data_IF_625900027425
#
_entry.id   IF_625900027425
#
_cell.length_a   1.000
_cell.length_b   1.000
_cell.length_c   1.000
_cell.angle_alpha   90.00
_cell.angle_beta   90.00
_cell.angle_gamma   90.00
#
_symmetry.space_group_name_H-M   'P 1'
#
loop_
_entity.id
_entity.type
_entity.pdbx_description
1 polymer ?
#
# COMPACT_ATOMS: atom_id res chain seq x y z
N UNK A 1 2.66 -16.78 13.23
CA UNK A 1 3.30 -16.34 14.23
C UNK A 1 2.89 -16.00 15.04
N UNK A 2 2.90 -15.98 16.56
CA UNK A 2 2.62 -15.53 17.89
C UNK A 2 2.78 -13.81 17.43
N UNK A 3 2.09 -12.81 17.31
CA UNK A 3 2.01 -11.63 17.72
C UNK A 3 2.42 -11.23 19.21
N UNK A 4 3.05 -10.31 19.41
CA UNK A 4 3.35 -9.25 20.32
C UNK A 4 2.18 -8.15 20.78
N UNK A 5 0.98 -7.96 21.61
CA UNK A 5 0.22 -6.39 21.66
C UNK A 5 0.94 -5.17 20.91
N UNK A 6 -0.03 -4.92 19.87
CA UNK A 6 0.82 -3.59 19.13
C UNK A 6 2.16 -4.14 18.11
N UNK A 7 2.02 -5.12 17.81
CA UNK A 7 3.02 -5.82 16.73
C UNK A 7 1.94 -5.58 15.50
N UNK A 8 2.05 -5.43 14.14
CA UNK A 8 1.18 -5.41 12.83
C UNK A 8 2.33 -5.82 11.64
N UNK A 9 1.45 -6.58 11.04
CA UNK A 9 2.00 -7.81 9.91
C UNK A 9 2.22 -6.28 8.70
N UNK A 10 3.15 -5.64 8.35
CA UNK A 10 3.40 -4.63 7.46
C UNK A 10 3.28 -5.00 5.89
N UNK A 11 4.07 -6.25 5.79
CA UNK A 11 4.47 -6.84 4.48
C UNK A 11 4.49 -8.37 4.89
N UNK A 12 4.26 -8.93 3.59
CA UNK A 12 4.22 -10.35 3.35
C UNK A 12 4.97 -10.56 2.11
N UNK A 13 5.95 -11.56 1.57
CA UNK A 13 6.59 -11.93 0.77
C UNK A 13 7.13 -13.07 0.78
N UNK A 14 7.50 -13.64 -0.32
CA UNK A 14 8.44 -14.88 -0.54
C UNK A 14 9.64 -14.60 -0.85
N UNK A 15 10.75 -14.76 -0.44
CA UNK A 15 11.92 -14.94 -0.74
C UNK A 15 13.14 -16.12 -0.84
N UNK A 16 14.25 -16.23 -1.84
CA UNK A 16 14.41 -17.19 -1.67
C UNK A 16 16.34 -17.10 -0.66
N UNK A 17 17.00 -17.89 -0.27
CA UNK A 17 18.13 -18.04 0.89
C UNK A 17 18.92 -16.70 0.17
N UNK A 18 19.13 -16.69 -1.26
CA UNK A 18 20.33 -16.17 -2.19
C UNK A 18 19.86 -14.55 -2.32
N UNK A 19 18.84 -14.22 -2.16
CA UNK A 19 18.00 -12.79 -2.60
C UNK A 19 18.32 -11.91 -1.04
N UNK A 20 18.59 -10.08 -1.54
CA UNK A 20 19.19 -10.03 -1.15
C UNK A 20 17.58 -8.73 -0.69
N UNK A 21 17.52 -8.25 0.36
CA UNK A 21 16.24 -7.49 0.59
C UNK A 21 16.84 -6.54 0.71
N UNK A 22 15.92 -5.66 0.00
CA UNK A 22 16.22 -4.13 -0.21
C UNK A 22 15.26 -2.89 1.03
N UNK A 23 15.63 -2.89 1.87
CA UNK A 23 15.20 -2.40 3.19
C UNK A 23 15.13 -0.38 2.76
N UNK A 24 14.06 -0.39 1.85
CA UNK A 24 13.81 1.74 1.97
C UNK A 24 13.20 2.11 3.54
N UNK A 25 13.57 3.31 3.57
CA UNK A 25 13.71 4.11 5.14
C UNK A 25 12.37 4.87 4.62
N UNK A 26 11.65 6.15 5.31
CA UNK A 26 10.74 6.80 5.43
C UNK A 26 12.33 8.29 5.03
N UNK A 27 13.16 8.31 5.56
CA UNK A 27 13.90 9.07 5.38
C UNK A 27 14.68 9.05 3.87
N UNK A 28 14.54 8.27 2.97
CA UNK A 28 15.17 8.07 1.76
C UNK A 28 16.25 7.29 1.88
N UNK A 29 16.37 6.16 2.85
CA UNK A 29 17.55 5.66 2.96
C UNK A 29 17.40 4.47 2.10
N UNK A 30 18.12 3.48 1.93
CA UNK A 30 18.55 2.20 1.52
C UNK A 30 19.29 1.05 2.66
N UNK A 31 19.08 0.22 2.70
CA UNK A 31 19.76 -0.69 4.00
C UNK A 31 19.27 -2.10 3.12
N UNK A 32 20.31 -2.97 3.34
CA UNK A 32 20.59 -4.42 2.68
C UNK A 32 20.32 -5.53 3.55
N UNK A 33 19.54 -6.19 3.53
CA UNK A 33 19.62 -7.62 4.35
C UNK A 33 19.39 -8.82 3.70
N UNK A 34 20.74 -9.80 3.58
CA UNK A 34 20.39 -11.43 2.97
C UNK A 34 19.58 -11.53 4.07
N UNK A 35 18.54 -12.52 2.54
CA UNK A 35 17.34 -13.86 3.52
C UNK A 35 18.09 -14.68 4.13
N UNK A 36 19.48 -14.98 4.14
CA UNK A 36 20.14 -15.89 4.48
C UNK A 36 20.68 -15.07 6.63
N UNK A 37 20.40 -14.27 6.48
CA UNK A 37 21.53 -13.36 7.72
C UNK A 37 19.86 -13.53 8.20
N UNK A 38 18.39 -13.69 8.01
CA UNK A 38 17.26 -13.75 8.79
C UNK A 38 17.29 -14.92 9.42
N UNK A 39 16.51 -14.93 10.95
CA UNK A 39 16.49 -15.80 11.26
C UNK A 39 15.35 -16.65 11.16
N UNK A 40 15.41 -17.88 11.11
CA UNK A 40 14.23 -19.09 11.08
C UNK A 40 13.30 -18.80 12.33
N UNK A 41 11.92 -19.17 11.99
CA UNK A 41 11.12 -18.82 12.62
C UNK A 41 10.02 -19.63 12.48
N UNK A 42 9.42 -20.36 13.89
CA UNK A 42 8.24 -21.48 13.64
C UNK A 42 7.16 -20.30 13.61
N UNK A 43 6.05 -21.03 12.98
CA UNK A 43 4.34 -20.62 12.98
C UNK A 43 4.66 -20.03 14.58
N UNK A 44 4.56 -20.53 15.80
CA UNK A 44 4.95 -19.98 17.22
C UNK A 44 5.61 -19.18 17.66
N UNK A 45 6.72 -18.38 16.48
CA UNK A 45 7.63 -17.98 16.74
C UNK A 45 7.58 -16.47 17.43
N UNK A 46 8.26 -15.53 18.04
CA UNK A 46 7.57 -13.87 17.77
C UNK A 46 8.34 -13.28 16.92
N UNK A 47 9.06 -13.60 16.61
CA UNK A 47 10.03 -13.14 15.55
C UNK A 47 11.53 -12.29 16.36
N UNK A 48 11.92 -11.36 15.28
CA UNK A 48 12.52 -10.59 15.89
C UNK A 48 12.78 -8.97 15.10
N UNK A 49 12.69 -8.06 15.98
CA UNK A 49 12.99 -6.36 15.17
C UNK A 49 13.36 -6.12 14.23
N UNK A 50 13.06 -5.50 12.97
CA UNK A 50 14.10 -5.09 12.07
C UNK A 50 14.90 -4.60 12.39
N UNK A 51 14.72 -3.25 13.48
CA UNK A 51 15.75 -2.68 14.04
C UNK A 51 17.28 -3.16 14.79
N UNK A 52 17.08 -4.54 14.72
CA UNK A 52 18.45 -5.56 15.41
C UNK A 52 18.77 -5.99 14.32
N UNK A 53 18.41 -6.33 13.41
CA UNK A 53 19.29 -6.83 11.67
C UNK A 53 19.69 -5.83 11.15
N UNK A 54 18.93 -4.28 11.11
CA UNK A 54 19.68 -2.92 10.11
C UNK A 54 20.39 -1.72 10.99
N UNK A 55 21.14 -1.35 10.81
CA UNK A 55 21.79 0.10 11.19
C UNK A 55 20.97 1.30 10.92
N UNK A 56 19.74 0.90 11.63
CA UNK A 56 18.87 2.12 11.65
C UNK A 56 18.78 3.60 12.71
N UNK A 57 19.04 4.91 12.16
CA UNK A 57 18.65 5.88 12.54
C UNK A 57 17.77 6.61 13.64
N UNK A 58 17.65 6.86 14.77
CA UNK A 58 16.58 7.10 15.33
C UNK A 58 15.69 7.59 14.50
N UNK A 59 14.35 7.37 14.39
CA UNK A 59 13.15 8.14 14.14
C UNK A 59 13.44 7.29 13.08
N UNK A 60 14.22 6.58 11.99
CA UNK A 60 14.02 5.84 11.00
C UNK A 60 13.30 4.78 10.99
N UNK A 61 12.38 4.18 10.13
CA UNK A 61 11.27 3.36 9.80
C UNK A 61 11.60 2.64 8.82
N UNK A 62 11.41 1.39 8.39
CA UNK A 62 10.90 0.92 7.09
C UNK A 62 10.32 1.02 6.34
N UNK A 63 10.35 1.46 5.43
CA UNK A 63 8.05 1.96 4.11
C UNK A 63 8.22 0.70 3.26
N UNK A 64 9.44 0.22 2.40
CA UNK A 64 9.33 -0.84 1.88
C UNK A 64 10.12 -1.81 2.21
N UNK A 65 10.61 -2.87 1.35
CA UNK A 65 11.32 -3.65 1.45
C UNK A 65 11.06 -4.95 0.42
N UNK A 66 12.39 -4.98 -0.48
CA UNK A 66 11.67 -5.12 -1.52
C UNK A 66 12.94 -6.92 -1.99
N UNK A 67 12.13 -7.47 -2.22
CA UNK A 67 13.26 -9.08 -2.19
C UNK A 67 14.12 -9.00 -3.76
N UNK A 68 15.78 -9.22 -3.81
CA UNK A 68 16.11 -8.68 -4.91
C UNK A 68 16.93 -10.18 -5.21
N UNK A 69 16.94 -11.08 -6.60
CA UNK A 69 17.89 -11.49 -6.67
C UNK A 69 19.20 -10.86 -7.73
N UNK A 70 20.82 -11.82 -7.50
CA UNK A 70 21.41 -11.48 -8.45
C UNK A 70 21.04 -11.26 -9.34
N UNK A 71 20.30 -12.03 -10.18
CA UNK A 71 20.48 -11.65 -11.30
C UNK A 71 19.73 -10.44 -12.12
N UNK A 72 18.62 -9.92 -11.13
CA UNK A 72 17.99 -9.17 -11.27
C UNK A 72 18.93 -7.42 -11.55
N UNK A 73 19.65 -7.61 -10.73
CA UNK A 73 20.81 -6.57 -10.98
C UNK A 73 21.63 -6.47 -12.61
N UNK A 74 21.47 -7.71 -13.03
CA UNK A 74 21.72 -7.58 -14.31
C UNK A 74 20.68 -7.35 -15.62
N UNK A 75 19.32 -6.85 -15.09
CA UNK A 75 18.24 -6.91 -15.63
C UNK A 75 17.89 -5.61 -16.10
N UNK A 76 17.53 -4.96 -17.54
CA UNK A 76 17.11 -3.56 -16.97
C UNK A 76 15.54 -3.37 -16.07
N UNK A 77 15.88 -3.18 -14.81
CA UNK A 77 14.85 -3.20 -13.98
C UNK A 77 15.39 -1.02 -13.15
N UNK A 78 14.82 -0.85 -12.58
CA UNK A 78 14.53 0.09 -11.93
C UNK A 78 13.80 0.15 -10.65
N UNK A 79 14.28 1.17 -9.70
CA UNK A 79 13.57 1.03 -8.48
C UNK A 79 12.65 2.11 -8.63
N UNK A 80 11.09 2.66 -8.67
CA UNK A 80 10.61 3.82 -8.70
C UNK A 80 10.10 4.17 -7.39
N UNK A 81 10.24 5.23 -6.83
CA UNK A 81 9.88 5.93 -5.74
C UNK A 81 9.07 6.99 -5.12
N UNK A 82 7.84 6.98 -4.16
CA UNK A 82 7.34 8.56 -4.00
C UNK A 82 7.27 8.90 -2.69
N UNK A 83 7.43 10.15 -2.43
CA UNK A 83 7.20 10.85 -1.28
C UNK A 83 6.04 11.17 -1.13
N UNK A 84 5.83 11.67 0.49
CA UNK A 84 4.29 11.77 0.91
C UNK A 84 3.97 13.54 0.15
N UNK A 85 5.57 14.23 -0.21
CA UNK A 85 4.99 15.36 -0.91
C UNK A 85 4.58 15.37 -2.18
N UNK A 86 4.40 14.11 -3.16
CA UNK A 86 3.92 13.75 -4.45
C UNK A 86 5.21 13.89 -5.05
N UNK A 87 6.62 14.14 -4.44
CA UNK A 87 7.64 13.82 -5.68
C UNK A 87 8.22 12.55 -6.03
N UNK A 88 8.14 11.90 -7.30
CA UNK A 88 8.88 10.55 -7.89
C UNK A 88 9.95 10.56 -8.22
N UNK A 89 10.22 9.80 -8.44
CA UNK A 89 12.07 9.20 -9.00
C UNK A 89 12.08 7.84 -9.38
N UNK A 90 12.86 7.70 -10.65
CA UNK A 90 13.13 6.18 -11.23
C UNK A 90 14.67 6.25 -11.19
N UNK A 91 15.30 5.05 -10.27
CA UNK A 91 16.78 5.15 -10.34
C UNK A 91 17.05 3.26 -11.00
N UNK A 92 17.64 2.92 -11.61
CA UNK A 92 18.15 1.69 -12.66
C UNK A 92 18.97 1.20 -10.85
N UNK A 93 18.44 0.34 -11.09
CA UNK A 93 18.54 -0.96 -10.38
C UNK A 93 20.44 -1.33 -9.68
N UNK A 94 21.19 -1.59 -10.77
CA UNK A 94 22.24 -1.55 -10.49
C UNK A 94 23.27 -0.35 -9.93
N UNK A 95 22.19 1.07 -9.84
CA UNK A 95 23.04 1.73 -8.29
C UNK A 95 22.88 0.91 -7.30
N UNK A 96 22.06 0.47 -6.76
CA UNK A 96 21.93 -0.53 -5.61
C UNK A 96 22.54 -1.38 -5.44
N UNK A 97 23.44 -2.07 -6.60
CA UNK A 97 24.19 -3.17 -6.22
C UNK A 97 25.24 -3.12 -4.88
N UNK A 98 25.85 -2.02 -4.98
CA UNK A 98 26.89 -2.00 -4.28
C UNK A 98 26.47 -1.98 -2.25
N UNK A 99 26.50 -2.69 -1.59
CA UNK A 99 26.25 -2.98 -0.48
C UNK A 99 27.19 -2.16 1.20
N UNK A 100 26.40 -1.02 2.08
CA UNK A 100 27.50 -0.53 2.54
C UNK A 100 26.56 -0.84 4.14
N UNK A 101 26.97 -1.05 5.25
CA UNK A 101 26.36 -1.53 6.41
C UNK A 101 26.10 -0.46 7.28
N UNK A 102 26.07 0.95 7.10
CA UNK A 102 25.73 1.59 7.14
C UNK A 102 24.26 2.59 6.39
N UNK A 103 24.10 1.67 5.50
CA UNK A 103 23.15 2.00 4.54
C UNK A 103 23.47 3.28 3.19
N UNK A 104 22.98 3.70 2.57
CA UNK A 104 22.89 4.57 1.25
C UNK A 104 21.80 5.28 0.73
N UNK A 105 21.90 6.74 0.99
CA UNK A 105 20.80 7.40 0.16
C UNK A 105 20.67 7.09 -1.19
N UNK A 106 18.82 6.74 -1.21
CA UNK A 106 18.64 5.88 -2.34
C UNK A 106 17.77 7.05 -2.90
N UNK A 107 17.27 7.88 -2.60
CA UNK A 107 16.31 8.98 -2.76
C UNK A 107 16.93 10.88 -2.02
N UNK A 108 17.30 11.98 -2.57
CA UNK A 108 17.60 13.32 -1.84
C UNK A 108 16.00 13.79 -1.33
N UNK A 109 14.99 13.46 0.08
CA UNK A 109 14.10 14.40 0.24
C UNK A 109 14.54 15.52 1.14
N UNK A 110 13.63 16.26 0.34
CA UNK A 110 13.45 17.72 1.41
C UNK A 110 13.26 17.54 2.31
N UNK A 111 13.40 18.70 3.12
CA UNK A 111 12.79 19.25 4.43
C UNK A 111 11.48 18.82 4.06
N UNK A 112 11.32 17.76 5.51
CA UNK A 112 10.00 17.36 6.28
C UNK A 112 9.42 16.58 5.17
N UNK A 113 9.98 16.36 4.35
CA UNK A 113 9.06 14.84 2.93
C UNK A 113 9.35 13.88 3.78
N UNK A 114 9.16 12.51 3.47
CA UNK A 114 8.98 11.34 3.92
C UNK A 114 9.05 10.34 2.27
N UNK A 115 9.67 9.41 2.53
CA UNK A 115 9.18 8.29 1.47
C UNK A 115 8.51 7.34 1.83
N UNK A 116 7.09 7.32 0.82
CA UNK A 116 5.99 6.80 1.35
C UNK A 116 5.96 5.15 0.61
N UNK A 117 7.05 4.97 -0.61
CA UNK A 117 6.87 3.90 -1.35
C UNK A 117 8.15 3.63 -2.37
N UNK A 118 8.24 2.43 -2.63
CA UNK A 118 9.11 1.94 -3.47
C UNK A 118 8.97 0.21 -3.93
N UNK A 119 9.39 0.35 -5.45
CA UNK A 119 8.51 -0.61 -6.16
C UNK A 119 9.60 -1.25 -7.45
N UNK A 120 10.14 -2.66 -7.86
CA UNK A 120 10.40 -2.37 -8.89
C UNK A 120 10.31 -2.33 -9.98
N UNK A 121 10.35 -1.87 -11.11
CA UNK A 121 9.71 -1.63 -12.47
C UNK A 121 10.16 -1.76 -13.16
N UNK A 122 10.02 -2.23 -14.88
CA UNK A 122 10.71 -2.63 -15.71
C UNK A 122 10.77 -1.51 -17.34
N UNK A 123 10.27 -0.17 -16.37
CA UNK A 123 9.92 0.89 -17.75
C UNK A 123 8.92 0.80 -17.78
N UNK A 124 7.94 -0.12 -17.72
CA UNK A 124 6.61 -0.42 -18.63
C UNK A 124 5.58 -0.44 -18.51
N UNK A 125 5.14 0.33 -17.00
CA UNK A 125 4.27 0.02 -16.33
C UNK A 125 3.97 1.53 -16.09
N UNK A 126 2.89 1.64 -15.40
CA UNK A 126 2.05 2.65 -14.74
C UNK A 126 1.91 2.97 -13.67
N UNK A 127 2.31 4.52 -13.22
CA UNK A 127 2.58 4.99 -11.55
C UNK A 127 1.28 5.23 -11.27
N UNK A 128 0.69 5.27 -10.06
CA UNK A 128 -0.84 5.64 -9.32
C UNK A 128 -0.23 6.27 -8.20
N UNK A 129 -0.67 7.46 -7.72
CA UNK A 129 -0.19 7.75 -6.47
C UNK A 129 -1.60 8.60 -6.32
N UNK A 130 -1.71 8.23 -4.56
CA UNK A 130 -2.99 8.59 -3.79
C UNK A 130 -2.92 9.40 -2.88
N UNK A 131 -3.45 10.55 -2.83
CA UNK A 131 -3.37 11.29 -1.57
C UNK A 131 -4.69 11.19 -0.41
N UNK A 132 -4.28 11.42 0.54
CA UNK A 132 -5.31 11.45 1.91
C UNK A 132 -6.28 12.26 1.37
N UNK A 133 -6.45 12.93 0.35
CA UNK A 133 -8.11 13.76 -0.06
C UNK A 133 -8.78 13.25 -0.77
N UNK A 134 -8.16 11.83 -1.13
CA UNK A 134 -8.91 10.50 -2.13
C UNK A 134 -8.84 11.24 -3.69
N UNK A 135 -7.63 11.68 -3.97
CA UNK A 135 -7.45 12.04 -5.29
C UNK A 135 -6.20 11.08 -5.79
N UNK A 136 -6.31 10.76 -6.79
CA UNK A 136 -5.30 9.94 -7.84
C UNK A 136 -4.96 10.38 -9.00
N UNK A 137 -3.43 10.17 -9.15
CA UNK A 137 -2.97 10.50 -10.23
C UNK A 137 -2.37 9.36 -11.01
N UNK A 138 -2.70 8.87 -12.27
CA UNK A 138 -2.05 7.57 -12.97
C UNK A 138 -1.42 8.03 -13.87
N UNK A 139 -0.20 8.02 -14.35
CA UNK A 139 0.70 8.12 -15.33
C UNK A 139 1.66 7.08 -15.66
N UNK A 140 2.33 7.08 -17.10
CA UNK A 140 3.06 6.13 -17.61
C UNK A 140 4.76 7.04 -16.26
N UNK A 141 5.15 5.82 -16.07
CA UNK A 141 6.50 5.91 -15.64
C UNK A 141 7.66 6.31 -16.70
N UNK A 142 7.66 6.21 -18.05
CA UNK A 142 7.94 6.77 -19.10
C UNK A 142 8.37 8.12 -19.42
N UNK A 143 7.08 8.96 -18.25
CA UNK A 143 7.21 10.26 -18.00
C UNK A 143 8.56 10.58 -17.01
N UNK A 144 9.23 9.68 -16.30
CA UNK A 144 10.01 9.54 -15.23
C UNK A 144 11.35 8.90 -15.66
N UNK A 145 11.88 10.18 -16.03
CA UNK A 145 13.15 10.25 -16.62
C UNK A 145 14.40 9.24 -15.47
N UNK A 146 15.26 8.29 -15.86
CA UNK A 146 16.06 7.49 -14.69
C UNK A 146 16.90 8.40 -14.15
N UNK A 147 17.20 8.62 -12.86
CA UNK A 147 17.90 9.56 -12.07
C UNK A 147 18.52 8.56 -11.25
N UNK A 148 19.88 9.39 -10.65
CA UNK A 148 21.22 8.76 -9.51
C UNK A 148 20.33 8.79 -8.71
N UNK A 149 21.14 8.41 -7.73
CA UNK A 149 20.64 8.08 -6.11
C UNK A 149 20.31 9.32 -5.29
N UNK A 150 21.24 10.56 -5.40
CA UNK A 150 21.48 11.55 -5.05
C UNK A 150 20.46 12.77 -5.51
N UNK A 151 19.69 12.08 -6.67
CA UNK A 151 18.31 12.95 -7.66
C UNK A 151 17.29 13.06 -6.24
N UNK A 152 16.73 14.34 -6.54
CA UNK A 152 15.36 14.58 -5.67
C UNK A 152 14.13 14.29 -5.92
N UNK A 153 14.30 13.97 -7.37
CA UNK A 153 13.39 13.56 -8.36
C UNK A 153 12.61 14.70 -9.23
N UNK A 154 11.09 14.14 -9.64
CA UNK A 154 10.30 15.52 -10.00
C UNK A 154 8.78 15.39 -9.46
N UNK A 155 8.44 16.01 -9.99
CA UNK A 155 6.82 16.62 -9.29
C UNK A 155 6.05 15.02 -10.08
N UNK A 156 5.37 14.05 -9.31
CA UNK A 156 4.32 12.91 -9.40
C UNK A 156 2.88 13.48 -9.75
N UNK A 157 2.82 14.51 -8.00
CA UNK A 157 1.59 14.71 -8.40
C UNK A 157 1.57 15.90 -7.21
N UNK A 158 0.48 17.21 -8.01
CA UNK A 158 0.20 18.41 -6.99
C UNK A 158 -0.26 18.27 -6.24
N UNK A 159 -0.33 18.51 -4.87
CA UNK A 159 -1.25 18.59 -3.53
C UNK A 159 -1.17 20.09 -3.27
N UNK A 160 -2.69 20.09 -2.73
CA UNK A 160 -2.87 21.54 -2.08
C UNK A 160 -2.11 21.44 -0.46
N UNK A 161 -2.53 22.64 0.02
CA UNK A 161 -1.76 22.58 1.10
C UNK A 161 -2.41 21.48 2.52
N UNK A 162 -1.44 20.71 3.27
CA UNK A 162 -1.99 20.11 4.55
C UNK A 162 -2.10 18.57 3.37
N UNK A 163 -1.95 18.18 2.46
CA UNK A 163 -2.56 17.29 1.96
C UNK A 163 -0.99 16.37 1.65
N UNK A 164 -0.99 15.02 1.30
CA UNK A 164 0.13 14.29 1.39
C UNK A 164 -0.18 12.60 0.42
N UNK A 165 0.90 12.35 -0.42
CA UNK A 165 0.19 11.05 -0.96
C UNK A 165 0.75 10.29 0.39
N UNK A 166 -0.20 9.17 -0.01
CA UNK A 166 -0.19 7.78 1.75
C UNK A 166 -0.05 6.45 0.42
N UNK A 167 -0.29 6.27 -0.77
CA UNK A 167 -0.18 5.60 -1.18
C UNK A 167 0.56 5.34 -2.67
N UNK A 168 1.45 4.59 -3.30
CA UNK A 168 1.94 4.20 -4.28
C UNK A 168 1.98 3.28 -4.88
N UNK A 169 1.38 2.80 -6.04
CA UNK A 169 0.65 1.80 -6.77
C UNK A 169 1.71 1.82 -8.28
N UNK A 170 2.02 0.07 -8.71
CA UNK A 170 2.86 0.09 -9.91
C UNK A 170 1.68 -0.90 -10.48
N UNK A 171 1.24 -0.51 -11.89
CA UNK A 171 0.00 -1.23 -12.88
C UNK A 171 0.55 -1.27 -13.71
N UNK A 172 -0.08 -2.54 -14.41
CA UNK A 172 0.24 -2.78 -15.78
C UNK A 172 -1.53 -2.36 -16.58
N UNK A 173 -1.76 -3.18 -17.62
CA UNK A 173 -3.18 -2.87 -18.06
C UNK A 173 -3.82 -4.34 -18.08
N UNK A 174 -3.73 -5.10 -16.69
CA UNK A 174 -4.27 -6.30 -16.16
C UNK A 174 -6.27 -6.08 -16.15
N UNK A 175 -6.72 -6.05 -16.67
CA UNK A 175 -8.17 -6.37 -16.65
C UNK A 175 -8.95 -7.06 -15.31
N UNK A 176 -8.17 -7.82 -14.83
CA UNK A 176 -8.81 -8.64 -13.86
C UNK A 176 -8.39 -7.64 -12.24
N UNK A 177 -8.01 -6.48 -12.62
CA UNK A 177 -7.34 -5.91 -11.40
C UNK A 177 -8.37 -4.91 -10.94
N UNK A 178 -8.76 -4.66 -9.42
CA UNK A 178 -9.43 -3.46 -9.29
C UNK A 178 -8.54 -2.71 -8.12
N UNK A 179 -8.92 -1.37 -7.78
CA UNK A 179 -8.20 -0.77 -6.50
C UNK A 179 -9.34 -0.12 -5.72
N UNK A 180 -8.48 -1.03 -4.51
CA UNK A 180 -9.15 -1.29 -3.16
C UNK A 180 -8.79 0.38 -2.37
N UNK A 181 -9.41 1.31 -2.48
CA UNK A 181 -9.49 2.40 -1.15
C UNK A 181 -10.22 2.32 -0.16
N UNK A 182 -9.50 2.50 0.70
CA UNK A 182 -10.04 2.84 2.32
C UNK A 182 -9.96 4.17 3.10
N UNK A 183 -10.28 4.62 3.93
CA UNK A 183 -10.51 5.92 4.98
C UNK A 183 -10.51 5.20 5.98
N UNK A 184 -10.14 6.24 6.95
CA UNK A 184 -9.92 6.21 8.60
C UNK A 184 -11.32 5.86 9.35
N UNK A 185 -12.30 6.07 9.08
CA UNK A 185 -13.21 5.46 9.94
C UNK A 185 -13.76 4.09 9.29
N UNK A 186 -13.17 3.64 8.29
CA UNK A 186 -13.40 2.04 7.70
C UNK A 186 -14.50 1.84 6.89
N UNK A 187 -14.69 2.74 6.04
CA UNK A 187 -15.39 2.83 4.34
C UNK A 187 -13.89 2.77 3.72
N UNK A 188 -14.59 2.17 2.26
CA UNK A 188 -13.94 1.50 1.32
C UNK A 188 -14.39 1.26 0.40
N UNK A 189 -13.79 1.26 -0.88
CA UNK A 189 -14.49 0.22 -2.04
C UNK A 189 -13.44 0.03 -2.73
N UNK A 190 -13.95 -1.15 -3.99
CA UNK A 190 -13.32 -1.42 -5.10
C UNK A 190 -13.78 -0.52 -6.14
N UNK A 191 -12.62 -0.18 -6.81
CA UNK A 191 -13.11 0.46 -8.01
C UNK A 191 -12.40 -0.24 -9.43
N UNK A 192 -12.81 -0.74 -10.87
CA UNK A 192 -12.11 -0.89 -11.81
C UNK A 192 -10.92 -0.22 -11.94
N UNK A 193 -9.99 -0.63 -12.65
CA UNK A 193 -8.70 -0.20 -13.16
C UNK A 193 -8.88 0.77 -13.93
N UNK A 194 -9.45 0.44 -15.16
CA UNK A 194 -10.11 0.79 -16.45
C UNK A 194 -10.54 2.46 -15.98
N UNK A 195 -11.70 2.06 -14.93
CA UNK A 195 -11.86 3.98 -14.77
C UNK A 195 -10.78 5.18 -14.15
N UNK A 196 -9.20 4.60 -13.67
CA UNK A 196 -8.33 5.57 -13.86
C UNK A 196 -7.65 5.56 -14.99
N UNK A 197 -8.31 6.81 -15.79
CA UNK A 197 -7.25 7.02 -17.06
C UNK A 197 -5.99 7.68 -16.55
N UNK A 198 -5.20 7.30 -17.83
CA UNK A 198 -3.70 8.02 -17.43
C UNK A 198 -3.86 9.18 -17.87
N UNK A 199 -3.30 10.11 -17.32
CA UNK A 199 -2.71 11.47 -17.73
C UNK A 199 -1.70 11.60 -17.23
N UNK A 200 -1.25 13.22 -17.57
CA UNK A 200 0.38 13.25 -17.34
C UNK A 200 0.50 13.66 -15.83
N UNK A 201 2.00 13.24 -15.26
CA UNK A 201 2.17 13.25 -14.08
C UNK A 201 1.96 14.63 -13.21
N UNK A 202 2.39 15.21 -12.29
CA UNK A 202 2.24 16.61 -11.45
C UNK A 202 1.20 17.03 -12.06
N UNK A 203 -0.18 16.75 -11.96
CA UNK A 203 -1.44 17.09 -11.87
C UNK A 203 -1.92 16.97 -10.49
N UNK A 204 -3.12 17.90 -10.45
CA UNK A 204 -3.89 17.41 -9.46
C UNK A 204 -4.91 16.39 -9.06
N UNK A 205 -4.88 15.43 -10.09
CA UNK A 205 -5.49 13.93 -9.84
C UNK A 205 -7.07 14.47 -10.43
N UNK A 206 -7.68 12.98 -10.55
CA UNK A 206 -9.15 12.63 -10.55
C UNK A 206 -9.32 12.05 -9.15
N UNK A 207 -10.28 12.08 -8.67
CA UNK A 207 -11.12 11.53 -7.34
C UNK A 207 -10.82 9.86 -7.73
N UNK A 208 -10.86 9.37 -6.50
CA UNK A 208 -10.64 7.76 -6.20
C UNK A 208 -11.63 7.97 -5.51
N UNK A 209 -11.73 8.09 -4.25
CA UNK A 209 -12.65 8.37 -3.49
C UNK A 209 -13.18 9.80 -2.73
N UNK A 210 -14.69 9.90 -2.51
CA UNK A 210 -14.58 11.18 -1.91
C UNK A 210 -14.94 10.99 -0.22
N UNK A 211 -13.96 12.19 0.09
CA UNK A 211 -13.41 12.23 1.32
C UNK A 211 -14.76 13.12 2.43
N UNK A 212 -15.04 12.59 3.70
CA UNK A 212 -16.03 13.67 4.05
C UNK A 212 -16.06 13.83 5.46
N UNK A 213 -16.91 13.95 6.11
CA UNK A 213 -16.65 13.71 7.76
C UNK A 213 -17.42 12.64 7.84
N UNK A 214 -18.16 11.77 7.39
CA UNK A 214 -18.49 10.84 7.92
C UNK A 214 -17.36 9.53 7.35
N UNK A 215 -16.57 9.55 6.37
CA UNK A 215 -15.32 8.61 6.10
C UNK A 215 -14.32 9.03 6.66
N UNK A 216 -13.68 10.03 6.32
CA UNK A 216 -12.60 10.69 7.08
C UNK A 216 -11.27 10.68 5.61
N UNK A 217 -9.93 10.79 5.57
CA UNK A 217 -9.16 10.76 4.92
C UNK A 217 -9.02 9.42 4.62
N UNK A 218 -8.16 9.25 3.50
CA UNK A 218 -7.57 8.08 2.76
C UNK A 218 -6.41 7.59 3.32
N UNK A 219 -6.47 6.31 3.82
CA UNK A 219 -5.81 5.59 4.38
C UNK A 219 -4.45 4.79 4.06
N UNK A 220 -5.20 4.13 2.65
CA UNK A 220 -4.04 3.41 1.57
C UNK A 220 -5.32 2.78 0.75
N UNK A 221 -4.06 2.36 -0.44
CA UNK A 221 -4.60 2.30 -1.78
C UNK A 221 -4.27 1.08 -2.24
N UNK A 222 -4.70 -0.24 -2.72
CA UNK A 222 -4.27 -1.60 -3.16
C UNK A 222 -4.62 -1.88 -4.15
N UNK A 223 -3.76 -2.51 -4.93
CA UNK A 223 -4.28 -3.56 -6.16
C UNK A 223 -4.46 -4.76 -5.88
N UNK A 224 -6.21 -4.82 -5.37
CA UNK A 224 -6.52 -6.52 -5.75
C UNK A 224 -7.20 -7.35 -6.55
N UNK A 225 -7.05 -8.59 -6.62
CA UNK A 225 -7.95 -9.62 -7.71
C UNK A 225 -8.79 -10.18 -6.53
N UNK A 226 -9.85 -10.26 -7.57
CA UNK A 226 -11.23 -10.82 -7.01
C UNK A 226 -11.19 -12.21 -5.31
N UNK A 227 -10.20 -12.77 -5.72
CA UNK A 227 -10.03 -14.33 -4.91
C UNK A 227 -8.95 -13.38 -3.82
N UNK A 228 -8.55 -12.57 -3.85
CA UNK A 228 -7.34 -12.15 -2.88
C UNK A 228 -8.08 -11.96 -1.44
N UNK A 229 -7.14 -11.82 -0.33
CA UNK A 229 -7.80 -11.56 0.88
C UNK A 229 -6.85 -10.32 1.37
N UNK A 230 -7.85 -9.28 2.38
CA UNK A 230 -7.19 -8.39 2.54
C UNK A 230 -7.08 -8.42 4.54
N UNK A 231 -6.07 -7.75 4.82
CA UNK A 231 -5.77 -7.41 5.95
C UNK A 231 -6.22 -5.84 6.64
N UNK A 232 -7.49 -5.32 7.72
CA UNK A 232 -7.25 -4.57 7.91
C UNK A 232 -6.89 -4.12 9.08
N UNK A 233 -6.24 -3.09 9.03
CA UNK A 233 -5.47 -2.47 10.46
C UNK A 233 -5.69 -1.29 11.16
N UNK A 234 -6.31 -1.66 12.26
CA UNK A 234 -7.41 -0.41 13.10
C UNK A 234 -5.63 0.16 14.37
N UNK A 235 -5.88 1.63 14.41
CA UNK A 235 -5.23 2.00 15.68
C UNK A 235 -4.75 1.65 17.17
N UNK A 236 -5.59 0.75 17.32
CA UNK A 236 -5.69 0.17 18.55
C UNK A 236 -4.75 -1.30 18.35
N UNK A 237 -4.48 -1.28 17.37
CA UNK A 237 -3.47 -2.62 16.56
C UNK A 237 -4.36 -3.90 16.08
N UNK A 238 -5.82 -4.24 16.35
CA UNK A 238 -6.83 -4.86 15.80
C UNK A 238 -6.48 -5.14 14.20
N UNK A 239 -6.47 -6.66 14.19
CA UNK A 239 -6.23 -6.97 12.71
C UNK A 239 -7.58 -7.36 12.49
N UNK A 240 -8.46 -7.13 10.99
CA UNK A 240 -9.44 -7.70 10.78
C UNK A 240 -9.37 -8.55 9.24
N UNK A 241 -9.60 -9.62 8.39
CA UNK A 241 -8.77 -10.33 7.54
C UNK A 241 -9.84 -10.12 6.59
N UNK A 242 -10.32 -10.02 5.74
CA UNK A 242 -11.43 -9.60 5.08
C UNK A 242 -11.33 -10.21 3.69
N UNK A 243 -12.22 -10.87 2.68
CA UNK A 243 -11.91 -11.36 0.85
C UNK A 243 -12.52 -10.53 0.54
N UNK A 244 -11.85 -9.80 -0.61
CA UNK A 244 -11.90 -9.10 -1.64
C UNK A 244 -13.38 -8.98 -1.72
N UNK A 245 -13.80 -10.56 -2.40
CA UNK A 245 -14.97 -10.59 -3.08
C UNK A 245 -15.95 -10.51 -2.32
N UNK A 246 -16.08 -9.96 -1.01
CA UNK A 246 -17.19 -9.77 -0.33
C UNK A 246 -17.39 -8.18 -0.02
N UNK A 247 -15.97 -7.34 -0.58
CA UNK A 247 -15.72 -5.80 -0.93
C UNK A 247 -16.70 -5.63 -2.37
N UNK A 248 -18.10 -4.18 -2.24
CA UNK A 248 -18.89 -3.88 -3.05
C UNK A 248 -17.66 -3.29 -3.91
N UNK A 249 -17.84 -3.15 -5.55
CA UNK A 249 -17.18 -3.14 -6.65
C UNK A 249 -18.35 -1.69 -6.97
N UNK A 250 -17.31 -0.21 -6.54
CA UNK A 250 -18.41 1.05 -6.90
C UNK A 250 -17.36 1.61 -7.79
N UNK A 251 -18.69 2.86 -8.35
CA UNK A 251 -17.86 3.72 -9.26
C UNK A 251 -16.82 4.86 -8.37
N UNK A 252 -15.26 5.20 -8.80
CA UNK A 252 -14.55 6.15 -8.15
C UNK A 252 -15.29 6.85 -7.52
N UNK A 253 -16.06 7.71 -7.61
CA UNK A 253 -16.53 9.11 -7.45
C UNK A 253 -17.46 8.88 -6.33
N UNK A 254 -17.35 8.13 -5.91
CA UNK A 254 -17.69 7.37 -4.78
C UNK A 254 -17.51 7.75 -3.53
N UNK A 255 -18.37 7.72 -1.74
CA UNK A 255 -17.70 7.63 -0.59
C UNK A 255 -17.34 6.25 -0.17
N UNK A 256 -17.65 5.20 -0.54
CA UNK A 256 -17.62 3.76 -0.26
C UNK A 256 -18.52 3.62 0.70
N UNK A 257 -18.18 2.14 0.61
CA UNK A 257 -19.28 1.21 1.91
C UNK A 257 -18.19 1.39 3.21
N UNK A 258 -19.08 0.47 4.11
CA UNK A 258 -18.44 0.07 5.16
C UNK A 258 -17.72 -1.41 5.04
N UNK A 259 -16.17 -1.26 5.53
CA UNK A 259 -15.23 -2.02 5.58
C UNK A 259 -15.37 -2.83 6.31
N UNK A 260 -15.05 -1.95 7.59
CA UNK A 260 -15.11 -2.53 9.21
C UNK A 260 -15.44 -1.59 10.28
N UNK A 261 -16.55 -1.82 10.74
CA UNK A 261 -17.25 -1.06 12.31
C UNK A 261 -15.97 -0.53 13.11
N UNK A 262 -15.87 0.47 13.26
CA UNK A 262 -14.92 1.78 14.17
C UNK A 262 -15.54 1.88 15.46
N UNK A 263 -14.84 1.21 16.26
CA UNK A 263 -14.62 1.89 17.93
C UNK A 263 -14.52 3.22 18.11
N UNK A 264 -15.32 3.95 19.29
CA UNK A 264 -15.54 5.07 19.16
C UNK A 264 -14.17 5.57 19.29
N UNK A 265 -13.24 6.68 18.85
CA UNK A 265 -11.57 6.64 18.77
C UNK A 265 -10.88 6.11 17.84
N UNK A 266 -11.17 5.05 17.77
CA UNK A 266 -10.52 4.13 16.92
C UNK A 266 -10.39 4.43 15.67
N UNK A 267 -9.50 4.38 14.63
CA UNK A 267 -9.22 4.77 13.17
C UNK A 267 -8.51 3.61 12.47
N UNK A 268 -8.82 3.15 11.11
CA UNK A 268 -8.13 2.50 10.52
C UNK A 268 -6.81 3.04 10.12
N UNK A 269 -5.50 2.28 10.16
CA UNK A 269 -4.27 3.17 10.10
C UNK A 269 -3.40 2.30 8.68
N UNK A 270 -4.01 0.89 8.37
CA UNK A 270 -3.56 0.29 6.74
C UNK A 270 -3.99 -0.54 6.58
N UNK A 271 -4.24 -1.17 5.51
CA UNK A 271 -4.16 -2.34 4.55
C UNK A 271 -3.16 -3.15 4.02
N UNK A 272 -3.55 -4.47 3.77
CA UNK A 272 -2.22 -5.02 3.41
C UNK A 272 -3.23 -6.48 2.48
N UNK A 273 -2.68 -6.81 1.49
CA UNK A 273 -2.84 -7.91 0.69
C UNK A 273 -2.36 -9.04 1.22
N UNK A 274 -2.66 -9.84 1.31
CA UNK A 274 -2.50 -11.23 1.44
C UNK A 274 -2.78 -11.81 0.31
N UNK A 275 -1.65 -12.41 -0.76
CA UNK A 275 -1.05 -13.57 -1.46
C UNK A 275 -1.23 -15.00 -1.01
N UNK A 276 -2.20 -15.61 -1.38
CA UNK A 276 -2.13 -16.93 -1.68
C UNK A 276 -0.97 -17.72 -2.33
N UNK A 277 -0.19 -18.45 -2.47
CA UNK A 277 1.02 -18.94 -3.33
C UNK A 277 -0.50 -20.30 -4.20
N UNK A 278 -0.30 -19.98 -5.19
CA UNK A 278 -0.56 -20.88 -5.91
C UNK A 278 0.00 -22.02 -6.36
N UNK A 279 0.65 -22.83 -5.34
CA UNK A 279 1.40 -23.83 -5.10
C UNK A 279 1.09 -24.84 -4.36
N UNK A 280 0.29 -26.07 -5.53
CA UNK A 280 -0.74 -26.74 -4.69
C UNK A 280 0.42 -27.86 -3.85
N UNK A 281 -0.49 -28.47 -3.12
CA UNK A 281 -0.49 -29.26 -2.22
C UNK A 281 0.26 -29.40 -0.61
N UNK A 282 -0.26 -28.48 0.40
CA UNK A 282 -0.45 -28.86 1.90
C UNK A 282 -1.10 -28.68 2.38
N UNK A 283 -2.60 -28.63 2.33
CA UNK A 283 -3.31 -28.41 3.91
C UNK A 283 -2.77 -29.06 4.73
N UNK A 284 -2.21 -28.76 6.03
CA UNK A 284 -2.75 -29.35 7.11
C UNK A 284 -2.14 -28.09 8.49
N UNK A 285 -3.02 -27.72 9.26
CA UNK A 285 -2.47 -26.82 10.15
C UNK A 285 -2.84 -25.25 9.85
N UNK A 286 -3.70 -24.50 9.50
CA UNK A 286 -4.07 -23.20 9.64
C UNK A 286 -4.97 -23.39 10.91
N UNK A 287 -4.46 -23.03 12.24
CA UNK A 287 -5.11 -22.47 13.40
C UNK A 287 -5.25 -20.84 12.93
N UNK A 288 -7.13 -20.92 12.67
CA UNK A 288 -7.57 -19.58 12.52
C UNK A 288 -7.35 -18.93 13.45
N UNK A 289 -6.86 -18.15 13.76
CA UNK A 289 -7.13 -17.08 14.56
C UNK A 289 -8.36 -16.45 14.72
N UNK A 290 -9.59 -17.06 14.85
CA UNK A 290 -11.07 -16.94 15.21
C UNK A 290 -10.86 -15.06 15.65
N UNK A 291 -10.92 -13.90 14.71
CA UNK A 291 -10.90 -13.04 15.70
C UNK A 291 -12.33 -12.84 15.46
N UNK A 292 -12.58 -12.60 16.71
CA UNK A 292 -14.33 -12.55 17.33
C UNK A 292 -15.29 -11.58 15.97
N UNK A 293 -15.42 -12.22 15.04
CA UNK A 293 -16.83 -11.04 14.12
C UNK A 293 -17.66 -10.98 15.71
N UNK A 294 -17.88 -9.46 16.01
CA UNK A 294 -19.23 -9.27 17.18
C UNK A 294 -20.05 -9.37 15.86
N UNK A 295 -20.91 -10.41 16.14
CA UNK A 295 -22.14 -10.68 15.39
C UNK A 295 -23.02 -9.42 15.43
N UNK A 296 -23.18 -8.95 14.33
CA UNK A 296 -24.12 -7.71 14.75
C UNK A 296 -25.11 -8.08 13.92
N UNK A 297 -26.61 -8.02 14.55
CA UNK A 297 -27.64 -8.59 14.38
C UNK A 297 -27.89 -8.49 12.75
N UNK A 298 -28.93 -9.24 12.21
CA UNK A 298 -29.17 -9.29 11.04
C UNK A 298 -30.06 -7.85 10.56
N UNK A 299 -30.65 -7.32 11.13
CA UNK A 299 -31.03 -6.55 11.58
C UNK A 299 -30.31 -4.90 11.48
N UNK A 300 -29.33 -4.86 12.10
CA UNK A 300 -28.38 -3.98 12.13
C UNK A 300 -27.64 -3.85 10.75
N UNK A 301 -27.09 -4.59 9.92
CA UNK A 301 -26.78 -4.79 8.78
C UNK A 301 -27.48 -4.48 7.91
N UNK A 302 -28.46 -4.88 7.91
CA UNK A 302 -29.49 -4.43 6.53
C UNK A 302 -30.25 -2.89 7.06
N UNK A 303 -30.15 -2.20 8.25
CA UNK A 303 -30.27 -0.85 8.14
C UNK A 303 -29.04 -0.05 7.72
N UNK A 304 -27.85 -0.70 8.08
CA UNK A 304 -26.89 0.27 7.64
C UNK A 304 -26.65 -0.40 5.60
N UNK A 305 -27.18 -1.17 5.34
CA UNK A 305 -26.85 -1.25 3.96
C UNK A 305 -28.15 -0.38 3.12
N UNK A 306 -29.33 0.01 4.17
CA UNK A 306 -30.12 0.51 3.25
C UNK A 306 -29.63 2.12 3.41
N UNK A 307 -29.18 2.21 4.86
CA UNK A 307 -28.47 3.57 4.45
C UNK A 307 -27.29 3.61 3.59
N UNK A 308 -26.39 3.24 3.02
CA UNK A 308 -25.66 3.17 2.09
C UNK A 308 -25.94 3.17 0.72
N UNK A 309 -27.55 2.36 0.47
CA UNK A 309 -27.88 2.85 -0.90
C UNK A 309 -28.62 3.72 -1.20
N UNK A 310 -29.33 4.74 0.22
CA UNK A 310 -29.80 5.75 -0.11
C UNK A 310 -28.84 6.79 -0.37
N UNK A 311 -27.34 6.56 0.02
CA UNK A 311 -26.55 7.55 -0.16
C UNK A 311 -26.45 7.75 -1.93
N UNK A 312 -25.88 6.04 -2.02
CA UNK A 312 -25.12 6.18 -3.78
C UNK A 312 -26.38 6.76 -4.51
N UNK A 313 -27.70 6.51 -4.07
CA UNK A 313 -28.86 7.14 -4.93
C UNK A 313 -28.59 8.57 -5.19
N UNK A 314 -28.86 8.84 -3.77
CA UNK A 314 -28.62 10.83 -3.91
C UNK A 314 -27.22 11.33 -5.02
N UNK A 315 -25.97 10.77 -4.60
CA UNK A 315 -24.64 10.45 -5.65
C UNK A 315 -25.09 10.21 -6.83
N UNK A 316 -25.46 9.34 -7.41
CA UNK A 316 -25.97 9.10 -8.71
C UNK A 316 -26.93 10.16 -9.09
N UNK A 317 -27.90 10.77 -8.42
CA UNK A 317 -28.54 11.75 -9.10
C UNK A 317 -28.29 13.04 -8.87
N UNK A 318 -26.98 13.68 -8.78
CA UNK A 318 -26.49 14.80 -8.59
C UNK A 318 -25.63 14.55 -9.95
N UNK A 319 -25.04 13.57 -10.34
CA UNK A 319 -24.10 13.58 -11.21
C UNK A 319 -24.79 13.53 -12.72
N UNK A 320 -26.44 13.90 -12.44
CA UNK A 320 -27.17 13.85 -13.69
C UNK A 320 -28.13 15.57 -13.92
N UNK A 321 -27.60 16.38 -13.40
CA UNK A 321 -28.14 17.97 -12.62
C UNK A 321 -26.80 18.60 -13.52
#
# INVERSE_FOLDING_TARGET
AQMKEGDIINQLFVATTHDVLLCFTNKGRLHWLNVWDVPEGSSSSKGRPIVNMLELTDDEKVTAVLPISDEDYAKDLYIFMATADGTVKKTPIGDFKNQRRAGINAINLLEGDVLVGAAVTDGKHDVMLFSDNGKVVRFSEDEVRAMGRAATGVRGMRLDEGQKVISMLVCGDDEDVTVLTATEFGYGKRSPLAEYTRHGRGTKGIISIQTTERNGKVVSALLVKENDEIILLTSTGKLVRTRVNEIRVLGRNTQGVTLILMEEGTKLVGLERVTENDDGDNASDNAAVEAEVVSETEAEEAELEAKDEAILKEEENDENL
#
